data_IF_741652598641
#
_entry.id   IF_741652598641
#
_cell.length_a   1.000
_cell.length_b   1.000
_cell.length_c   1.000
_cell.angle_alpha   90.00
_cell.angle_beta   90.00
_cell.angle_gamma   90.00
#
_symmetry.space_group_name_H-M   'P 1'
#
loop_
_entity.id
_entity.type
_entity.pdbx_description
1 polymer ?
#
# COMPACT_ATOMS: atom_id res chain seq x y z
N UNK A 1 -4.02 22.55 13.48
CA UNK A 1 -4.29 21.33 12.75
C UNK A 1 -5.85 21.40 12.87
N UNK A 2 -7.19 21.39 11.79
CA UNK A 2 -7.66 20.94 11.90
C UNK A 2 -8.02 19.27 12.17
N UNK A 3 -8.89 19.24 13.54
CA UNK A 3 -9.21 17.98 14.06
C UNK A 3 -10.72 17.22 12.63
N UNK A 4 -10.07 16.17 12.14
CA UNK A 4 -11.19 16.10 11.10
C UNK A 4 -11.73 14.55 11.68
N UNK A 5 -11.86 14.16 13.26
CA UNK A 5 -12.37 12.84 13.57
C UNK A 5 -13.06 13.40 14.25
N UNK A 6 -14.40 14.05 14.06
CA UNK A 6 -15.20 15.24 14.61
C UNK A 6 -15.78 15.16 15.95
N UNK A 7 -14.87 14.74 16.67
CA UNK A 7 -14.32 14.25 18.22
C UNK A 7 -14.79 12.55 18.41
N UNK A 8 -14.73 11.60 17.23
CA UNK A 8 -14.80 10.31 17.68
C UNK A 8 -13.44 9.66 17.95
N UNK A 9 -12.34 10.26 17.70
CA UNK A 9 -11.01 9.87 17.88
C UNK A 9 -10.67 9.04 16.22
N UNK A 10 -11.71 9.13 15.77
CA UNK A 10 -11.77 8.13 14.32
C UNK A 10 -11.14 8.62 13.14
N UNK A 11 -10.56 8.65 12.27
CA UNK A 11 -10.52 9.36 11.15
C UNK A 11 -11.73 9.00 10.01
N UNK A 12 -12.15 9.97 9.68
CA UNK A 12 -13.40 10.54 8.53
C UNK A 12 -13.40 9.69 7.41
N UNK A 13 -12.45 9.55 6.64
CA UNK A 13 -12.41 8.12 5.28
C UNK A 13 -12.28 6.94 6.16
N UNK A 14 -11.18 6.89 6.34
CA UNK A 14 -10.74 5.18 6.60
C UNK A 14 -11.38 4.79 7.90
N UNK A 15 -12.37 5.56 8.76
CA UNK A 15 -12.63 5.19 10.12
C UNK A 15 -11.98 4.20 11.00
N UNK A 16 -10.36 4.52 11.12
CA UNK A 16 -10.08 3.90 11.97
C UNK A 16 -9.52 5.06 13.16
N UNK A 17 -9.13 4.47 14.11
CA UNK A 17 -8.67 4.91 15.11
C UNK A 17 -7.17 4.68 15.40
N UNK A 18 -6.05 5.25 16.45
CA UNK A 18 -4.55 4.96 16.32
C UNK A 18 -4.79 3.38 17.56
N UNK A 19 -5.93 3.07 17.84
CA UNK A 19 -5.81 1.66 18.81
C UNK A 19 -6.43 0.48 17.83
N UNK A 20 -6.67 0.81 16.53
CA UNK A 20 -7.16 -0.01 15.37
C UNK A 20 -5.86 -0.84 14.86
N UNK A 21 -5.08 -0.14 13.52
CA UNK A 21 -3.99 -0.29 13.41
C UNK A 21 -2.31 -0.64 14.05
N UNK A 22 -1.84 -1.24 13.09
CA UNK A 22 -0.52 -1.76 13.38
C UNK A 22 0.30 -0.61 12.82
N UNK A 23 1.51 -0.44 13.10
CA UNK A 23 2.98 0.45 12.56
C UNK A 23 3.11 0.03 11.26
N UNK A 24 3.14 -1.16 11.06
CA UNK A 24 3.32 -1.83 9.13
C UNK A 24 1.91 -1.81 8.28
N UNK A 25 1.65 -1.20 7.38
CA UNK A 25 0.49 -1.77 6.62
C UNK A 25 0.83 -2.10 5.88
N UNK A 26 -0.19 -2.95 4.86
CA UNK A 26 -0.14 -3.18 3.52
C UNK A 26 -1.71 -3.00 2.91
N UNK A 27 -1.02 -2.23 1.54
CA UNK A 27 -1.72 -1.36 0.73
C UNK A 27 -2.53 -2.10 -0.36
N UNK A 28 -3.94 -2.87 -0.71
CA UNK A 28 -3.81 -3.68 -1.65
C UNK A 28 -4.96 -2.31 -2.31
N UNK A 29 -5.43 -2.58 -3.28
CA UNK A 29 -6.39 -1.37 -3.99
C UNK A 29 -7.64 -1.61 -4.00
N UNK A 30 -8.11 -3.12 -3.65
CA UNK A 30 -9.34 -3.44 -4.04
C UNK A 30 -9.78 -4.11 -2.56
N UNK A 31 -10.57 -3.89 -1.96
CA UNK A 31 -11.19 -3.87 -1.06
C UNK A 31 -11.40 -5.16 -0.35
N UNK A 32 -11.67 -6.21 -1.65
CA UNK A 32 -12.09 -7.81 -1.26
C UNK A 32 -10.75 -8.51 -0.96
N UNK A 33 -9.28 -7.60 -1.23
CA UNK A 33 -8.14 -8.45 -1.18
C UNK A 33 -7.64 -8.35 0.44
N UNK A 34 -8.34 -7.28 0.88
CA UNK A 34 -8.01 -7.06 1.93
C UNK A 34 -8.24 -8.10 3.14
N UNK A 35 -9.31 -8.77 3.35
CA UNK A 35 -9.87 -10.18 3.42
C UNK A 35 -8.62 -11.50 3.36
N UNK A 36 -8.60 -11.30 2.15
CA UNK A 36 -7.88 -12.46 1.64
C UNK A 36 -6.17 -12.47 2.53
N UNK A 37 -5.73 -11.19 2.12
CA UNK A 37 -4.27 -10.72 2.95
C UNK A 37 -4.21 -11.32 4.33
N UNK A 38 -5.70 -10.89 4.79
CA UNK A 38 -5.33 -10.63 6.23
C UNK A 38 -5.43 -12.23 7.02
N UNK A 39 -6.19 -13.36 5.92
CA UNK A 39 -5.68 -15.01 6.36
C UNK A 39 -4.15 -15.19 6.40
N UNK A 40 -3.28 -14.05 6.22
CA UNK A 40 -1.74 -15.10 6.73
C UNK A 40 -1.62 -13.96 8.23
N UNK A 41 -2.27 -13.43 8.71
CA UNK A 41 -2.20 -12.58 9.94
C UNK A 41 -2.79 -13.90 11.11
N UNK A 42 -2.64 -14.19 12.06
CA UNK A 42 -3.11 -14.53 13.44
C UNK A 42 -3.68 -13.54 14.01
N UNK A 43 -5.21 -13.90 14.41
CA UNK A 43 -6.00 -13.35 14.85
C UNK A 43 -6.63 -11.83 14.39
N UNK A 44 -6.74 -12.16 12.65
CA UNK A 44 -6.88 -11.06 11.97
C UNK A 44 -8.42 -10.69 12.51
N UNK A 45 -8.81 -9.41 12.45
CA UNK A 45 -10.51 -8.90 12.37
C UNK A 45 -10.50 -7.20 11.70
N UNK A 46 -11.42 -7.60 11.07
CA UNK A 46 -12.31 -6.37 10.21
C UNK A 46 -12.55 -5.51 11.47
N UNK A 47 -11.62 -4.11 11.43
CA UNK A 47 -11.32 -3.11 12.82
C UNK A 47 -12.19 -1.87 11.68
N UNK A 48 -12.06 -1.44 10.70
CA UNK A 48 -13.08 -0.61 9.74
C UNK A 48 -13.60 -0.92 8.76
N UNK A 49 -14.71 -0.16 7.98
CA UNK A 49 -15.42 -0.88 6.85
C UNK A 49 -16.22 0.12 6.50
N UNK A 50 -15.16 1.58 5.93
CA UNK A 50 -16.03 2.50 5.29
C UNK A 50 -15.49 3.18 4.17
N UNK A 51 -16.37 3.48 2.55
CA UNK A 51 -16.32 4.12 1.59
C UNK A 51 -15.59 3.04 1.06
N UNK A 52 -14.26 3.03 0.05
CA UNK A 52 -13.25 2.17 -0.63
C UNK A 52 -12.31 1.58 0.79
N UNK A 53 -12.59 2.21 1.88
CA UNK A 53 -11.11 1.93 2.62
C UNK A 53 -12.26 0.30 3.34
N UNK A 54 -11.21 -0.28 3.16
CA UNK A 54 -11.45 -1.75 4.69
C UNK A 54 -10.38 -2.30 4.98
N UNK A 55 -10.35 -2.46 6.43
CA UNK A 55 -9.11 -2.28 6.77
C UNK A 55 -9.59 -3.60 8.12
N UNK A 56 -8.60 -4.59 7.73
CA UNK A 56 -7.60 -5.58 8.64
C UNK A 56 -6.59 -5.22 9.50
N UNK A 57 -6.98 -6.10 10.70
CA UNK A 57 -5.57 -5.87 11.55
C UNK A 57 -5.42 -7.24 12.33
N UNK A 58 -3.89 -7.67 12.37
CA UNK A 58 -3.75 -8.79 13.17
C UNK A 58 -2.32 -8.81 13.15
N UNK A 59 -1.86 -9.98 13.87
CA UNK A 59 -0.42 -10.26 13.56
C UNK A 59 0.34 -11.27 12.99
N UNK A 60 1.42 -10.83 12.59
CA UNK A 60 2.92 -11.95 11.97
C UNK A 60 3.81 -11.96 12.71
N UNK A 61 4.21 -13.02 13.30
CA UNK A 61 5.76 -13.34 13.83
C UNK A 61 5.64 -12.05 14.77
N UNK A 62 4.60 -11.92 15.58
CA UNK A 62 3.83 -11.44 16.91
C UNK A 62 4.20 -9.64 17.00
N UNK A 63 4.33 -9.43 15.82
CA UNK A 63 4.39 -7.76 15.28
C UNK A 63 2.95 -7.66 14.23
N UNK A 64 2.25 -6.63 14.79
CA UNK A 64 1.39 -6.28 14.74
C UNK A 64 1.13 -5.49 13.20
N UNK A 65 -0.03 -5.71 12.16
CA UNK A 65 -0.28 -5.45 11.01
C UNK A 65 -1.31 -5.12 10.72
N UNK A 66 -1.47 -4.16 9.90
CA UNK A 66 -2.50 -3.62 9.33
C UNK A 66 -2.86 -4.21 7.65
N UNK A 67 -3.81 -4.62 7.24
CA UNK A 67 -4.27 -4.37 5.62
C UNK A 67 -6.03 -3.60 5.25
N UNK A 68 -4.73 -2.11 4.53
CA UNK A 68 -6.21 -1.06 4.15
C UNK A 68 -6.41 -1.20 2.61
N UNK A 69 -7.54 -1.01 2.06
CA UNK A 69 -7.52 -1.25 0.67
C UNK A 69 -7.34 0.95 1.07
N UNK A 70 -6.98 0.63 -0.77
CA UNK A 70 -6.92 2.21 -1.33
C UNK A 70 -7.66 2.75 -2.39
N UNK A 71 -8.96 1.65 -2.55
CA UNK A 71 -9.33 2.28 -3.96
C UNK A 71 -8.43 2.26 -4.81
N UNK A 72 -9.21 3.30 -5.70
CA UNK A 72 -8.28 3.48 -7.04
C UNK A 72 -7.82 5.18 -6.80
N UNK A 73 -6.86 5.29 -7.60
CA UNK A 73 -6.13 6.59 -8.01
C UNK A 73 -5.04 7.16 -6.55
N UNK A 74 -4.30 8.20 -7.16
CA UNK A 74 -3.48 8.64 -6.08
C UNK A 74 -4.12 9.32 -5.40
N UNK A 75 -5.11 10.22 -5.33
CA UNK A 75 -5.72 10.75 -4.09
C UNK A 75 -6.40 9.94 -3.14
N UNK A 76 -6.85 8.71 -3.10
CA UNK A 76 -7.37 7.50 -2.53
C UNK A 76 -6.79 7.29 -1.84
N UNK A 77 -5.41 7.24 -2.47
CA UNK A 77 -4.10 6.31 -1.68
C UNK A 77 -3.43 7.32 -0.69
N UNK A 78 -3.52 8.31 -1.18
CA UNK A 78 -3.08 9.70 -0.14
C UNK A 78 -3.80 10.02 0.96
N UNK A 79 -5.42 9.71 0.80
CA UNK A 79 -6.04 9.75 1.94
C UNK A 79 -5.70 8.45 2.66
N UNK A 80 -5.48 7.74 2.39
CA UNK A 80 -5.43 6.24 3.38
C UNK A 80 -3.99 6.68 4.31
N UNK A 81 -3.12 6.77 3.16
CA UNK A 81 -1.42 7.06 3.63
C UNK A 81 -1.40 8.00 5.07
N UNK A 82 -2.38 9.36 4.63
CA UNK A 82 -2.46 10.40 5.63
C UNK A 82 -3.17 9.95 6.77
N UNK A 83 -4.36 9.34 6.88
CA UNK A 83 -5.01 8.82 8.01
C UNK A 83 -4.52 8.44 8.79
N UNK A 84 -3.90 6.84 8.24
CA UNK A 84 -3.25 5.74 8.78
C UNK A 84 -1.77 6.04 9.19
N UNK A 85 -1.23 7.08 8.52
CA UNK A 85 0.15 7.62 9.13
C UNK A 85 -0.22 8.81 10.75
N UNK A 86 -1.11 9.30 10.87
CA UNK A 86 -1.91 9.75 11.79
C UNK A 86 -2.08 8.89 13.10
N UNK A 87 -2.72 7.92 12.54
CA UNK A 87 -3.21 6.78 14.00
C UNK A 87 -1.78 5.83 14.22
N UNK A 88 -0.71 6.75 13.69
CA UNK A 88 0.72 5.71 14.14
C UNK A 88 1.52 5.08 13.09
N UNK A 89 0.86 4.48 12.43
CA UNK A 89 1.69 3.82 11.02
C UNK A 89 2.53 4.52 9.96
N UNK A 90 3.58 3.87 10.41
CA UNK A 90 5.13 4.60 9.57
C UNK A 90 5.70 3.97 8.41
N UNK A 91 5.02 2.78 8.09
CA UNK A 91 5.64 1.48 7.12
C UNK A 91 4.21 1.30 6.16
N UNK A 92 4.53 1.37 4.88
CA UNK A 92 3.64 1.13 3.80
C UNK A 92 4.29 0.45 2.78
N UNK A 93 3.33 -0.79 2.69
CA UNK A 93 3.56 -1.50 1.34
C UNK A 93 2.49 -1.87 0.32
N UNK A 94 2.67 -1.34 -0.55
CA UNK A 94 1.54 -1.37 -1.47
C UNK A 94 1.84 -2.55 -2.60
N UNK A 95 0.47 -3.12 -2.14
CA UNK A 95 0.51 -4.64 -3.20
C UNK A 95 -0.66 -4.44 -4.43
N UNK A 96 -0.12 -4.79 -5.34
CA UNK A 96 -1.15 -4.82 -6.92
C UNK A 96 -0.74 -5.57 -7.98
N UNK A 97 -1.80 -5.48 -8.55
CA UNK A 97 -0.91 -6.26 -9.91
C UNK A 97 -0.62 -5.17 -11.35
N UNK A 98 0.57 -5.55 -11.93
CA UNK A 98 0.89 -4.93 -13.06
C UNK A 98 1.18 -5.02 -14.44
N UNK A 99 1.29 -4.63 -15.48
CA UNK A 99 1.75 -5.17 -16.83
C UNK A 99 3.21 -5.12 -16.97
N UNK A 100 3.64 -6.51 -17.21
CA UNK A 100 4.98 -6.46 -17.45
C UNK A 100 5.13 -5.99 -19.20
N UNK A 101 6.22 -4.84 -19.26
CA UNK A 101 6.31 -4.14 -20.56
C UNK A 101 7.75 -4.84 -21.20
N UNK A 102 8.91 -5.95 -20.21
CA UNK A 102 9.65 -6.61 -20.90
C UNK A 102 9.28 -7.81 -21.05
N UNK A 103 9.71 -8.00 -22.53
CA UNK A 103 9.53 -9.67 -23.04
C UNK A 103 9.91 -10.70 -21.82
N UNK A 104 10.80 -10.23 -21.42
CA UNK A 104 11.11 -11.37 -20.30
C UNK A 104 10.54 -11.52 -18.87
N UNK A 105 9.41 -10.47 -18.56
CA UNK A 105 8.68 -10.52 -17.83
C UNK A 105 7.17 -11.38 -18.00
N UNK A 106 6.69 -12.51 -17.33
CA UNK A 106 6.11 -13.29 -17.75
C UNK A 106 4.49 -13.16 -16.54
N UNK A 107 3.57 -13.68 -17.21
CA UNK A 107 2.57 -13.97 -15.67
C UNK A 107 2.72 -14.40 -14.99
N UNK A 108 2.27 -14.01 -13.49
CA UNK A 108 2.81 -14.54 -12.33
C UNK A 108 4.25 -14.28 -11.94
N UNK A 109 4.80 -13.73 -12.50
CA UNK A 109 6.56 -13.12 -11.91
C UNK A 109 6.35 -11.75 -11.06
N UNK A 110 6.72 -11.76 -9.95
CA UNK A 110 6.81 -10.53 -9.14
C UNK A 110 7.68 -9.21 -9.58
N UNK A 111 7.09 -8.18 -8.93
CA UNK A 111 7.79 -6.81 -9.98
C UNK A 111 7.99 -6.36 -8.29
N UNK A 112 8.93 -5.90 -7.97
CA UNK A 112 9.56 -4.98 -7.21
C UNK A 112 10.02 -3.65 -8.18
N UNK A 113 9.40 -2.65 -7.01
CA UNK A 113 9.62 -1.19 -7.64
C UNK A 113 11.28 -0.80 -7.04
N UNK A 114 11.74 -0.27 -7.24
CA UNK A 114 12.86 0.54 -7.26
C UNK A 114 12.62 2.33 -7.29
N UNK A 115 12.04 2.65 -7.75
CA UNK A 115 11.67 4.37 -8.40
C UNK A 115 10.44 4.27 -9.03
N UNK A 116 9.54 5.29 -9.47
CA UNK A 116 8.20 5.77 -9.64
C UNK A 116 8.28 6.39 -10.64
N UNK A 117 7.45 6.79 -12.23
CA UNK A 117 7.99 8.34 -12.79
C UNK A 117 6.46 8.51 -12.13
N UNK A 118 6.61 9.66 -12.02
CA UNK A 118 5.79 11.03 -11.26
C UNK A 118 4.41 11.45 -12.68
N UNK A 119 3.92 10.94 -13.20
CA UNK A 119 2.71 11.01 -14.20
C UNK A 119 1.64 11.54 -13.86
N UNK A 120 1.10 11.64 -12.33
CA UNK A 120 0.03 11.58 -11.96
C UNK A 120 0.09 13.03 -10.92
N UNK A 121 -0.95 13.52 -11.27
CA UNK A 121 -1.34 14.97 -10.16
C UNK A 121 -0.96 14.80 -8.69
N UNK A 122 -1.07 13.74 -7.62
CA UNK A 122 -1.46 13.84 -6.65
C UNK A 122 -0.11 13.84 -5.67
N UNK A 123 0.93 13.40 -6.61
CA UNK A 123 2.18 13.48 -5.91
C UNK A 123 2.60 15.13 -6.35
N UNK A 124 2.09 15.36 -6.94
CA UNK A 124 2.80 17.17 -7.16
C UNK A 124 2.46 17.62 -6.24
N UNK A 125 1.08 17.75 -5.66
CA UNK A 125 0.73 18.50 -4.35
C UNK A 125 1.69 18.46 -3.06
N UNK A 126 2.39 17.06 -2.98
CA UNK A 126 3.53 16.80 -1.75
C UNK A 126 4.98 17.19 -2.23
N UNK A 127 5.19 17.12 -3.23
CA UNK A 127 6.82 17.68 -3.73
C UNK A 127 6.93 17.88 -4.89
N UNK A 128 7.96 19.17 -5.51
CA UNK A 128 8.61 19.30 -6.90
C UNK A 128 8.44 17.89 -7.83
N UNK A 129 8.01 18.36 -9.11
CA UNK A 129 8.44 16.78 -9.99
C UNK A 129 9.51 16.31 -10.05
N UNK A 130 10.67 17.42 -9.77
CA UNK A 130 11.98 16.95 -9.60
C UNK A 130 12.55 15.96 -8.69
N UNK A 131 11.88 16.20 -7.40
CA UNK A 131 11.96 15.28 -6.21
C UNK A 131 11.71 13.33 -6.57
N UNK A 132 12.70 13.03 -6.38
CA UNK A 132 12.25 11.23 -7.02
C UNK A 132 11.50 10.90 -6.11
N UNK A 133 10.88 10.04 -6.88
CA UNK A 133 9.75 9.11 -6.24
C UNK A 133 10.68 7.72 -6.21
N UNK A 134 11.22 7.64 -5.29
CA UNK A 134 12.31 6.25 -4.57
C UNK A 134 11.46 5.87 -3.87
N UNK A 135 11.50 4.06 -3.61
CA UNK A 135 10.98 3.63 -2.41
C UNK A 135 11.67 3.41 -0.88
N UNK A 136 11.67 3.24 0.49
CA UNK A 136 12.68 2.96 1.24
C UNK A 136 13.63 1.94 1.02
N UNK A 137 14.63 2.10 1.16
CA UNK A 137 15.70 1.54 0.53
C UNK A 137 15.43 -0.02 1.70
N UNK A 138 15.88 0.10 2.76
CA UNK A 138 15.77 -1.44 3.17
C UNK A 138 14.34 -1.99 3.30
N UNK A 139 13.41 -1.48 3.35
CA UNK A 139 12.03 -2.45 2.82
C UNK A 139 12.21 -2.75 1.49
N UNK A 140 12.66 -1.95 0.36
CA UNK A 140 13.13 -2.65 -0.85
C UNK A 140 13.93 -3.94 -1.08
N UNK A 141 14.91 -3.44 0.03
CA UNK A 141 15.91 -4.76 0.42
C UNK A 141 15.14 -5.94 0.84
N UNK A 142 14.32 -5.94 2.15
CA UNK A 142 14.21 -6.58 2.44
C UNK A 142 12.96 -7.30 1.71
N UNK A 143 12.21 -6.89 0.73
CA UNK A 143 11.24 -7.22 -0.41
C UNK A 143 12.21 -8.35 -1.40
N UNK A 144 13.15 -8.27 -1.73
CA UNK A 144 14.14 -8.66 -3.30
C UNK A 144 14.87 -10.07 -2.01
N UNK A 145 15.33 -9.76 -0.61
CA UNK A 145 15.72 -10.84 -0.01
C UNK A 145 14.60 -11.94 0.39
N UNK A 146 13.45 -11.69 0.68
CA UNK A 146 12.61 -12.17 0.49
C UNK A 146 11.63 -13.09 -0.57
N UNK A 147 12.12 -12.80 -1.51
CA UNK A 147 11.52 -12.75 -3.18
C UNK A 147 12.45 -14.22 -3.22
N UNK A 148 14.33 -13.83 -3.16
CA UNK A 148 14.78 -14.86 -3.60
C UNK A 148 14.80 -15.93 -2.64
N UNK A 149 14.96 -15.85 -1.03
CA UNK A 149 14.85 -16.80 -0.27
C UNK A 149 13.24 -17.61 -0.30
N UNK A 150 12.82 -17.07 -1.22
CA UNK A 150 11.29 -18.26 -1.58
C UNK A 150 11.60 -18.74 -2.47
N UNK A 151 12.98 -18.29 -3.58
CA UNK A 151 12.55 -18.87 -4.77
C UNK A 151 11.89 -18.14 -5.96
N UNK A 152 11.18 -16.93 -5.36
CA UNK A 152 9.70 -16.52 -6.52
C UNK A 152 10.56 -15.89 -7.41
N UNK A 153 10.24 -16.10 -8.83
CA UNK A 153 10.79 -15.68 -9.57
C UNK A 153 10.36 -13.85 -9.58
N UNK A 154 11.45 -12.57 -9.89
CA UNK A 154 11.55 -11.68 -9.54
C UNK A 154 12.07 -10.69 -10.73
N UNK A 155 11.43 -9.56 -10.79
CA UNK A 155 12.25 -8.36 -11.27
C UNK A 155 12.25 -6.88 -10.61
N UNK A 156 13.48 -6.15 -10.52
CA UNK A 156 13.35 -5.22 -10.04
C UNK A 156 13.74 -4.33 -10.64
N UNK A 157 12.71 -2.53 -10.61
CA UNK A 157 12.94 -1.93 -12.06
C UNK A 157 11.86 -1.38 -11.93
N UNK A 158 11.86 0.66 -12.33
CA UNK A 158 11.25 1.44 -12.14
C UNK A 158 9.53 1.30 -12.71
N UNK A 159 8.65 1.73 -11.83
CA UNK A 159 7.33 1.47 -12.29
C UNK A 159 6.35 2.54 -13.00
N UNK A 160 5.56 2.56 -13.74
CA UNK A 160 5.31 3.41 -14.60
C UNK A 160 3.59 3.73 -14.68
N UNK A 161 3.00 4.49 -14.42
CA UNK A 161 1.42 4.38 -14.45
C UNK A 161 0.84 5.48 -15.19
N UNK A 162 -0.04 4.78 -16.31
CA UNK A 162 -0.80 5.77 -17.29
C UNK A 162 0.39 6.02 -18.93
N UNK A 163 1.17 4.88 -18.72
CA UNK A 163 1.49 5.33 -20.76
C UNK A 163 1.33 3.94 -21.68
N UNK A 164 1.02 3.03 -21.12
CA UNK A 164 0.59 1.93 -21.41
C UNK A 164 -1.25 1.84 -21.81
N UNK A 165 -1.12 1.61 -23.26
CA UNK A 165 -2.91 1.37 -23.41
C UNK A 165 -3.06 0.09 -22.38
N UNK A 166 -3.60 0.50 -21.76
CA UNK A 166 -4.72 -0.61 -20.62
C UNK A 166 -5.27 -1.19 -21.62
N UNK A 167 -5.64 -2.42 -22.25
CA UNK A 167 -7.21 -3.30 -22.85
C UNK A 167 -7.94 -3.19 -21.48
N UNK A 168 -9.01 -2.30 -21.41
CA UNK A 168 -9.94 -2.79 -20.18
C UNK A 168 -11.33 -3.54 -21.18
#
# INVERSE_FOLDING_TARGET
MVDYTEGSGRQYHTGVGPQDIGKYVILPGDPKRCAKIAEFLTDAKQVADNREFTTYTGTLDGVRVSVTSTGIGGPSAAIAIEELSKCGAHTFLRVGTCGGMQENILGGDLVIADGAIRMEGTSREYAPVEYPAVPDFTVTTALVQAAKKRGIRHHVGVCLLYTSPSPR
#
